data_IF_853624700905
#
_entry.id   IF_853624700905
#
_cell.length_a   1.000
_cell.length_b   1.000
_cell.length_c   1.000
_cell.angle_alpha   90.00
_cell.angle_beta   90.00
_cell.angle_gamma   90.00
#
_symmetry.space_group_name_H-M   'P 1'
#
loop_
_entity.id
_entity.type
_entity.pdbx_description
1 polymer ?
#
# COMPACT_ATOMS: atom_id res chain seq x y z
N UNK A 1 12.65 6.84 -12.18
CA UNK A 1 12.73 5.91 -11.22
C UNK A 1 13.07 4.32 -11.12
N UNK A 2 14.24 4.03 -9.96
CA UNK A 2 13.86 2.76 -10.17
C UNK A 2 12.64 1.86 -10.26
N UNK A 3 13.14 1.00 -10.80
CA UNK A 3 12.01 -0.55 -11.55
C UNK A 3 11.86 -0.91 -10.06
N UNK A 4 12.29 -1.36 -9.07
CA UNK A 4 12.33 -1.74 -7.74
C UNK A 4 11.16 -0.81 -6.85
N UNK A 5 11.41 0.50 -6.77
CA UNK A 5 10.79 1.41 -6.13
C UNK A 5 9.31 1.74 -6.77
N UNK A 6 9.04 1.67 -7.93
CA UNK A 6 8.47 2.00 -9.07
C UNK A 6 7.05 0.72 -8.83
N UNK A 7 7.24 -0.02 -8.90
CA UNK A 7 7.13 -1.66 -8.85
C UNK A 7 6.25 -1.52 -7.24
N UNK A 8 7.10 -1.21 -6.40
CA UNK A 8 6.10 -1.11 -4.69
C UNK A 8 4.83 -0.16 -4.90
N UNK A 9 5.79 1.02 -5.42
CA UNK A 9 4.07 2.28 -5.73
C UNK A 9 3.02 1.81 -6.61
N UNK A 10 3.28 1.12 -7.57
CA UNK A 10 2.07 0.45 -7.99
C UNK A 10 1.46 -0.51 -8.37
N UNK A 11 2.32 -1.25 -6.89
CA UNK A 11 1.78 -2.64 -6.50
C UNK A 11 0.34 -2.72 -6.63
N UNK A 12 -0.37 -3.78 -6.08
CA UNK A 12 -1.56 -4.26 -5.29
C UNK A 12 -1.40 -5.76 -4.66
N UNK A 13 -2.34 -5.67 -3.76
CA UNK A 13 -2.27 -7.39 -2.87
C UNK A 13 -2.27 -8.15 -3.74
N UNK A 14 -2.54 -8.44 -4.77
CA UNK A 14 -2.32 -9.91 -5.90
C UNK A 14 -0.71 -10.02 -6.54
N UNK A 15 0.19 -8.45 -6.19
CA UNK A 15 1.79 -8.47 -6.48
C UNK A 15 2.20 -9.20 -5.38
N UNK A 16 3.68 -9.17 -5.78
CA UNK A 16 4.89 -9.59 -4.44
C UNK A 16 5.34 -8.54 -4.04
N UNK A 17 5.10 -7.17 -4.47
CA UNK A 17 5.63 -6.27 -3.80
C UNK A 17 4.54 -5.07 -3.33
N UNK A 18 3.58 -5.72 -2.77
CA UNK A 18 2.87 -4.68 -2.16
C UNK A 18 3.10 -4.43 -0.53
N UNK A 19 3.12 -3.40 -0.19
CA UNK A 19 3.65 -3.49 1.40
C UNK A 19 2.86 -1.96 1.32
N UNK A 20 3.86 -1.26 2.93
CA UNK A 20 3.51 0.04 3.13
C UNK A 20 3.17 1.23 2.28
N UNK A 21 4.59 1.49 1.35
CA UNK A 21 3.99 2.26 0.51
C UNK A 21 3.31 2.34 -0.61
N UNK A 22 2.81 1.17 -0.74
CA UNK A 22 2.23 1.07 -1.83
C UNK A 22 0.64 1.69 -1.24
N UNK A 23 0.37 0.69 -0.29
CA UNK A 23 -1.19 1.09 0.36
C UNK A 23 -1.19 2.12 1.02
N UNK A 24 -0.18 3.11 1.26
CA UNK A 24 -0.32 4.58 1.37
C UNK A 24 -0.37 5.47 0.32
N UNK A 25 0.32 5.06 -1.05
CA UNK A 25 0.08 5.98 -2.13
C UNK A 25 -1.43 5.74 -2.76
N UNK A 26 -1.51 3.92 -2.80
CA UNK A 26 -3.22 3.98 -2.90
C UNK A 26 -4.51 4.56 -2.55
N UNK A 27 -4.13 5.35 -0.89
CA UNK A 27 -5.36 5.90 -0.71
C UNK A 27 -5.32 7.31 -0.85
N UNK A 28 -4.66 7.58 -1.76
CA UNK A 28 -4.55 9.30 -2.19
C UNK A 28 -4.36 9.60 -4.01
N UNK A 29 -3.64 8.17 -4.45
CA UNK A 29 -3.70 8.62 -5.71
C UNK A 29 -3.80 7.30 -6.51
N UNK A 30 -4.04 7.27 -7.93
CA UNK A 30 -4.08 6.32 -8.82
C UNK A 30 -2.80 5.87 -9.28
N UNK A 31 -2.32 4.68 -9.58
CA UNK A 31 -1.14 4.79 -10.00
C UNK A 31 -0.75 4.04 -11.40
N UNK A 32 -0.04 4.43 -12.15
CA UNK A 32 0.06 3.82 -13.64
C UNK A 32 1.89 3.23 -13.50
N UNK A 33 2.08 2.14 -13.80
CA UNK A 33 3.19 2.18 -14.99
C UNK A 33 3.79 2.32 -16.09
N UNK A 34 3.70 3.19 -17.10
CA UNK A 34 3.66 3.53 -18.16
C UNK A 34 4.61 2.68 -18.83
N UNK A 35 6.28 2.54 -18.86
CA UNK A 35 6.74 1.66 -19.29
C UNK A 35 8.19 1.60 -18.60
N UNK A 36 9.04 0.82 -19.09
CA UNK A 36 10.73 0.62 -18.63
C UNK A 36 11.43 1.41 -19.41
N UNK A 37 12.56 2.02 -18.85
CA UNK A 37 13.82 2.73 -19.46
C UNK A 37 14.16 2.01 -19.26
N UNK A 38 15.59 1.32 -20.26
CA UNK A 38 16.70 0.15 -20.19
C UNK A 38 17.89 1.51 -19.75
N UNK A 39 18.73 0.76 -19.04
CA UNK A 39 19.99 1.68 -18.35
C UNK A 39 20.89 1.88 -19.99
N UNK A 40 20.46 1.68 -20.85
CA UNK A 40 21.20 2.30 -21.82
C UNK A 40 20.75 3.32 -22.69
N UNK A 41 19.63 3.68 -22.59
CA UNK A 41 19.44 4.66 -22.22
C UNK A 41 19.53 5.74 -21.95
N UNK A 42 20.31 6.33 -20.69
CA UNK A 42 20.94 6.88 -20.20
C UNK A 42 22.31 7.76 -20.61
N UNK A 43 22.97 8.95 -20.38
CA UNK A 43 23.93 9.12 -20.54
C UNK A 43 25.39 8.59 -19.92
N UNK A 44 24.90 8.61 -18.46
CA UNK A 44 25.03 8.04 -17.21
C UNK A 44 24.19 6.10 -16.86
N UNK A 45 24.51 5.24 -17.09
CA UNK A 45 23.97 4.38 -17.10
C UNK A 45 23.62 3.74 -15.64
N UNK A 46 22.56 3.84 -15.41
CA UNK A 46 22.15 3.17 -13.49
C UNK A 46 22.46 1.74 -13.63
N UNK A 47 22.65 1.59 -12.41
CA UNK A 47 23.24 0.13 -12.17
C UNK A 47 22.23 -0.82 -12.15
N UNK A 48 20.64 0.07 -11.66
CA UNK A 48 19.31 -0.91 -11.97
C UNK A 48 18.20 -0.20 -12.72
N UNK A 49 17.16 -1.15 -13.75
CA UNK A 49 16.53 -0.73 -14.89
C UNK A 49 16.05 0.77 -14.05
N UNK A 50 15.06 1.39 -14.77
CA UNK A 50 14.27 2.17 -14.57
C UNK A 50 12.94 2.50 -15.36
N UNK A 51 11.90 2.95 -14.75
CA UNK A 51 10.84 2.90 -14.67
C UNK A 51 9.93 3.83 -14.84
N UNK A 52 8.96 5.04 -15.94
CA UNK A 52 7.97 6.17 -15.61
C UNK A 52 7.26 5.26 -15.34
N UNK A 53 6.32 5.95 -14.11
CA UNK A 53 4.83 5.99 -13.95
C UNK A 53 4.33 6.76 -13.79
N UNK A 54 3.49 6.93 -13.55
CA UNK A 54 1.82 8.08 -13.87
C UNK A 54 1.36 8.04 -12.35
N UNK A 55 1.60 9.17 -11.74
CA UNK A 55 0.64 9.37 -10.12
C UNK A 55 -0.44 10.62 -10.65
N UNK A 56 -1.70 9.85 -10.23
CA UNK A 56 -2.75 10.93 -10.49
C UNK A 56 -3.63 11.30 -9.49
N UNK A 57 -3.57 12.17 -8.20
CA UNK A 57 -4.11 12.46 -7.35
C UNK A 57 -5.39 12.09 -7.47
N UNK A 58 -6.24 11.53 -6.38
CA UNK A 58 -7.69 11.17 -6.22
C UNK A 58 -8.50 11.86 -6.44
N UNK A 59 -9.77 12.39 -7.07
CA UNK A 59 -10.54 13.52 -6.53
C UNK A 59 -11.23 13.06 -5.52
N UNK A 60 -11.50 12.05 -5.68
CA UNK A 60 -12.18 11.71 -3.81
C UNK A 60 -11.36 10.58 -3.89
N UNK A 61 -10.39 11.08 -2.55
CA UNK A 61 -9.04 10.65 -1.89
C UNK A 61 -10.11 9.40 -1.19
N UNK A 62 -9.14 8.11 -1.10
CA UNK A 62 -9.90 7.06 -0.33
C UNK A 62 -10.04 7.50 1.27
N UNK A 63 -9.46 8.12 1.97
CA UNK A 63 -8.83 8.42 2.90
C UNK A 63 -8.92 10.25 3.02
N UNK A 64 -9.78 10.77 4.25
CA UNK A 64 -9.41 12.47 3.91
C UNK A 64 -7.92 12.91 4.44
N UNK A 65 -7.54 13.61 3.68
CA UNK A 65 -6.24 14.56 3.78
C UNK A 65 -5.65 14.54 5.36
N UNK A 66 -6.93 14.92 6.03
CA UNK A 66 -6.83 15.46 7.53
C UNK A 66 -6.48 14.37 8.21
N UNK A 67 -6.67 13.31 7.85
CA UNK A 67 -6.91 11.53 8.62
C UNK A 67 -5.83 10.70 7.99
N UNK A 68 -5.22 11.36 7.01
CA UNK A 68 -4.05 10.87 6.48
C UNK A 68 -2.98 10.13 7.72
N UNK A 69 -2.12 10.98 8.47
CA UNK A 69 -1.53 10.37 9.52
C UNK A 69 -2.03 9.25 10.29
N UNK A 70 -3.14 9.35 10.28
CA UNK A 70 -3.48 8.17 11.03
C UNK A 70 -3.86 6.89 11.03
N UNK A 71 -4.30 6.94 9.39
CA UNK A 71 -4.03 6.22 8.63
C UNK A 71 -2.60 5.37 8.28
N UNK A 72 -1.66 6.09 8.11
CA UNK A 72 -0.11 5.93 7.81
C UNK A 72 0.35 5.04 8.72
N UNK A 73 -0.43 5.22 10.20
CA UNK A 73 0.62 5.04 11.26
C UNK A 73 -0.43 3.35 11.46
N UNK A 74 -1.58 3.16 11.40
CA UNK A 74 -2.58 2.14 11.25
C UNK A 74 -1.96 0.94 10.17
N UNK A 75 -1.36 1.56 9.00
CA UNK A 75 -0.71 0.87 7.97
C UNK A 75 0.70 0.41 8.56
N UNK A 76 1.47 1.25 9.01
CA UNK A 76 2.68 0.95 9.96
C UNK A 76 2.81 -0.28 10.55
N UNK A 77 1.63 -0.09 11.24
CA UNK A 77 1.40 -1.22 12.70
C UNK A 77 0.99 -2.22 11.64
N UNK A 78 0.11 -2.56 11.12
CA UNK A 78 -0.23 -3.66 9.79
C UNK A 78 0.71 -4.23 9.22
N UNK A 79 2.15 -3.94 9.16
CA UNK A 79 3.33 -4.07 8.98
C UNK A 79 4.40 -4.66 9.64
N UNK A 80 4.10 -4.66 11.33
CA UNK A 80 5.25 -4.40 12.02
C UNK A 80 5.86 -5.66 12.20
N UNK A 81 5.33 -6.48 11.89
CA UNK A 81 5.94 -8.05 11.81
C UNK A 81 5.28 -8.61 10.70
N UNK A 82 6.58 -8.80 9.58
CA UNK A 82 6.00 -9.44 8.58
C UNK A 82 5.27 -10.73 8.51
N UNK A 83 5.92 -11.81 9.75
CA UNK A 83 5.27 -13.17 9.60
C UNK A 83 3.53 -13.47 10.09
N UNK A 84 3.31 -12.19 11.22
CA UNK A 84 2.20 -12.85 11.45
C UNK A 84 1.01 -11.80 10.81
N UNK A 85 -0.04 -12.64 11.32
CA UNK A 85 -1.45 -12.13 10.35
C UNK A 85 -1.87 -10.64 10.81
N UNK A 86 -2.65 -10.33 10.44
CA UNK A 86 -3.45 -8.73 10.67
C UNK A 86 -4.00 -8.82 12.50
N UNK A 87 -4.51 -9.34 12.67
CA UNK A 87 -5.22 -9.84 13.76
C UNK A 87 -4.16 -9.93 15.09
N UNK A 88 -3.06 -10.39 14.95
CA UNK A 88 -1.75 -9.88 15.64
C UNK A 88 -1.31 -9.23 15.85
N UNK A 89 -0.80 -8.57 14.47
CA UNK A 89 -0.07 -7.04 14.44
C UNK A 89 -1.30 -5.66 14.97
N UNK A 90 -2.15 -6.28 14.87
CA UNK A 90 -3.16 -5.02 15.50
C UNK A 90 -3.85 -5.40 16.59
N UNK A 91 -3.48 -6.50 18.13
CA UNK A 91 -4.14 -6.93 18.92
C UNK A 91 -4.76 -6.13 19.72
N UNK A 92 -4.05 -4.71 19.53
CA UNK A 92 -4.30 -3.77 20.85
C UNK A 92 -5.93 -3.10 20.36
N UNK A 93 -6.49 -3.38 19.56
CA UNK A 93 -7.58 -2.84 18.15
C UNK A 93 -8.68 -3.51 18.42
N UNK A 94 -9.86 -3.37 18.78
CA UNK A 94 -10.77 -4.22 18.69
C UNK A 94 -11.85 -3.54 17.51
N UNK A 95 -11.39 -4.92 16.83
CA UNK A 95 -11.28 -4.83 15.17
C UNK A 95 -12.60 -6.20 15.12
N UNK A 96 -13.76 -6.12 14.29
CA UNK A 96 -14.98 -7.35 13.98
C UNK A 96 -13.85 -7.61 12.37
N UNK A 97 -13.37 -8.70 12.26
CA UNK A 97 -12.61 -9.02 11.02
C UNK A 97 -13.59 -9.47 10.42
N UNK A 98 -14.51 -10.51 11.15
CA UNK A 98 -16.14 -11.08 9.91
C UNK A 98 -16.87 -10.15 9.43
N UNK A 99 -17.37 -9.47 10.21
CA UNK A 99 -17.89 -8.12 9.71
C UNK A 99 -17.95 -7.49 8.70
N UNK A 100 -16.19 -7.26 8.21
CA UNK A 100 -15.88 -6.79 7.34
C UNK A 100 -15.61 -7.63 6.47
N UNK A 101 -15.45 -8.96 6.34
CA UNK A 101 -15.39 -9.92 5.63
C UNK A 101 -13.94 -10.42 5.25
N UNK A 102 -13.14 -9.68 6.50
CA UNK A 102 -11.35 -9.98 5.92
C UNK A 102 -11.23 -11.04 6.84
N UNK A 103 -10.24 -12.29 6.21
CA UNK A 103 -9.38 -13.08 6.84
C UNK A 103 -9.01 -12.81 8.17
N UNK A 104 -8.77 -13.07 9.43
CA UNK A 104 -8.34 -11.85 10.55
C UNK A 104 -6.87 -12.77 10.71
N UNK A 105 -6.63 -13.92 10.05
CA UNK A 105 -5.09 -15.09 9.89
C UNK A 105 -4.27 -14.40 8.61
N UNK A 106 -5.13 -13.58 7.74
CA UNK A 106 -4.31 -13.19 6.51
C UNK A 106 -2.88 -12.44 7.26
N UNK A 107 -1.84 -12.13 6.27
CA UNK A 107 -1.04 -11.25 6.85
C UNK A 107 -1.25 -9.37 6.02
N UNK A 108 -0.61 -9.12 6.33
CA UNK A 108 -0.96 -7.20 5.92
C UNK A 108 -0.66 -7.34 4.11
N UNK A 109 0.12 -8.14 3.67
CA UNK A 109 0.38 -8.19 2.14
C UNK A 109 -0.86 -8.60 1.66
N UNK A 110 -1.39 -9.57 2.09
CA UNK A 110 -2.59 -9.82 1.35
C UNK A 110 -3.92 -9.25 1.47
N UNK A 111 -4.17 -8.01 2.32
CA UNK A 111 -5.19 -7.36 2.30
C UNK A 111 -5.46 -6.25 1.23
N UNK A 112 -6.32 -5.96 0.58
CA UNK A 112 -6.33 -5.10 -0.62
C UNK A 112 -6.03 -3.37 0.05
N UNK A 113 -6.40 -2.73 -0.84
CA UNK A 113 -6.26 -1.15 -0.64
C UNK A 113 -8.12 -1.13 0.56
N UNK A 114 -8.71 -1.31 -0.15
CA UNK A 114 -10.39 -1.89 0.02
C UNK A 114 -10.53 -1.99 1.78
N UNK A 115 -9.78 -3.24 1.68
CA UNK A 115 -9.67 -3.78 3.19
C UNK A 115 -8.89 -3.04 4.42
N UNK A 116 -8.04 -2.10 3.62
CA UNK A 116 -7.13 -1.54 5.14
C UNK A 116 -7.96 0.12 5.15
N UNK A 117 -8.67 0.67 4.07
CA UNK A 117 -9.62 1.53 4.22
C UNK A 117 -10.94 1.24 5.02
N UNK A 118 -10.88 0.09 5.33
CA UNK A 118 -12.34 -0.62 5.85
C UNK A 118 -11.84 -0.61 7.28
N UNK A 119 -10.63 -1.09 7.66
CA UNK A 119 -9.92 -1.27 8.91
C UNK A 119 -10.09 -0.35 9.57
N UNK A 120 -9.40 0.70 8.68
CA UNK A 120 -9.21 1.86 9.13
C UNK A 120 -10.85 2.83 10.02
N UNK A 121 -11.84 2.74 8.94
CA UNK A 121 -13.20 3.60 9.12
C UNK A 121 -14.01 2.51 10.27
N UNK A 122 -13.75 1.76 10.45
CA UNK A 122 -14.36 0.76 11.82
C UNK A 122 -13.65 1.17 13.15
N UNK A 123 -11.80 1.82 13.52
CA UNK A 123 -11.35 1.96 14.06
C UNK A 123 -11.57 3.54 14.44
N UNK A 124 -11.94 4.44 13.15
CA UNK A 124 -11.84 5.85 13.24
C UNK A 124 -13.52 6.55 13.55
N UNK A 125 -13.80 6.34 14.68
CA UNK A 125 -14.93 7.05 15.09
C UNK A 125 -15.02 7.80 15.50
#
# INVERSE_FOLDING_TARGET
MQKEVANRICASNQSGDWGRLGVKIAALFETTILFDVPPESFDIKPKVQSSFIRLIPRTNPLIALNKFTAFSDLVDQSFATKRKGIKNNLKKLKIDYEKLNINQLARAEELSIEDFISVFHIIDI
#
